data_IF_009974813549
#
_entry.id   IF_009974813549
#
_cell.length_a   1.000
_cell.length_b   1.000
_cell.length_c   1.000
_cell.angle_alpha   90.00
_cell.angle_beta   90.00
_cell.angle_gamma   90.00
#
_symmetry.space_group_name_H-M   'P 1'
#
loop_
_entity.id
_entity.type
_entity.pdbx_description
1 polymer ?
#
# COMPACT_ATOMS: atom_id res chain seq x y z
N UNK A 1 10.01 -5.81 -18.77
CA UNK A 1 9.66 -6.31 -17.42
C UNK A 1 9.31 -4.90 -16.77
N UNK A 2 8.20 -5.13 -15.98
CA UNK A 2 7.95 -3.84 -15.17
C UNK A 2 7.31 -4.51 -13.49
N UNK A 3 7.61 -3.76 -12.60
CA UNK A 3 7.87 -4.35 -10.94
C UNK A 3 7.48 -2.79 -10.58
N UNK A 4 5.48 -2.82 -10.11
CA UNK A 4 5.26 -1.43 -10.00
C UNK A 4 5.03 -1.69 -8.36
N UNK A 5 5.38 -0.64 -7.59
CA UNK A 5 4.76 -0.61 -6.51
C UNK A 5 3.88 0.94 -6.02
N UNK A 6 2.46 0.33 -4.99
CA UNK A 6 1.94 1.57 -5.05
C UNK A 6 2.40 1.68 -3.30
N UNK A 7 2.34 2.56 -3.38
CA UNK A 7 1.93 3.31 -1.45
C UNK A 7 0.75 4.39 -1.13
N UNK A 8 0.17 3.79 -0.16
CA UNK A 8 -1.04 4.78 0.02
C UNK A 8 -1.04 4.38 1.76
N UNK A 9 -1.44 5.58 2.18
CA UNK A 9 -2.38 5.47 3.58
C UNK A 9 -4.13 4.68 3.62
N UNK A 10 -4.48 4.62 4.44
CA UNK A 10 -5.69 3.53 4.59
C UNK A 10 -6.90 4.37 3.98
N UNK A 11 -7.53 4.59 2.89
CA UNK A 11 -8.57 5.40 2.67
C UNK A 11 -7.71 6.38 1.19
N UNK A 12 -7.03 6.15 0.68
CA UNK A 12 -6.07 6.49 -0.26
C UNK A 12 -6.57 5.81 -1.83
N UNK A 13 -7.09 4.69 -1.84
CA UNK A 13 -7.50 4.01 -3.08
C UNK A 13 -6.70 3.18 -3.73
N UNK A 14 -5.34 2.75 -3.07
CA UNK A 14 -4.30 1.92 -3.68
C UNK A 14 -4.63 0.87 -4.03
N UNK A 15 -5.60 -0.14 -3.15
CA UNK A 15 -6.44 -1.39 -3.67
C UNK A 15 -6.85 -1.80 -4.89
N UNK A 16 -7.75 -0.43 -4.99
CA UNK A 16 -8.67 0.04 -6.44
C UNK A 16 -7.57 0.12 -7.38
N UNK A 17 -7.07 1.04 -7.31
CA UNK A 17 -5.93 1.04 -8.47
C UNK A 17 -5.17 0.46 -8.87
N UNK A 18 -4.49 -0.85 -7.72
CA UNK A 18 -3.74 -1.71 -8.07
C UNK A 18 -4.06 -2.85 -9.38
N UNK A 19 -5.64 -2.67 -9.01
CA UNK A 19 -6.21 -3.90 -9.88
C UNK A 19 -6.43 -3.24 -10.85
N UNK A 20 -7.40 -2.07 -11.02
CA UNK A 20 -7.31 -0.98 -12.41
C UNK A 20 -5.42 -1.00 -13.21
N UNK A 21 -4.59 -0.86 -12.53
CA UNK A 21 -3.37 -0.90 -13.32
C UNK A 21 -2.98 -2.75 -13.69
N UNK A 22 -3.40 -3.84 -12.78
CA UNK A 22 -2.42 -4.72 -13.44
C UNK A 22 -4.06 -5.35 -14.36
N UNK A 23 -5.11 -5.10 -13.91
CA UNK A 23 -5.73 -5.77 -15.39
C UNK A 23 -5.78 -5.02 -16.96
N UNK A 24 -5.10 -3.17 -16.39
CA UNK A 24 -4.84 -2.84 -17.71
C UNK A 24 -3.44 -3.29 -18.50
N UNK A 25 -3.16 -3.39 -17.54
CA UNK A 25 -1.46 -3.82 -17.70
C UNK A 25 -0.83 -5.63 -18.33
N UNK A 26 -1.98 -5.79 -17.87
CA UNK A 26 -1.64 -7.95 -17.70
C UNK A 26 -0.97 -7.99 -16.70
N UNK A 27 -1.41 -7.72 -15.89
CA UNK A 27 0.24 -7.81 -14.97
C UNK A 27 -0.43 -8.64 -13.47
N UNK A 28 0.33 -9.20 -12.76
CA UNK A 28 -0.10 -9.88 -11.53
C UNK A 28 -0.49 -8.59 -10.41
N UNK A 29 -1.36 -8.80 -9.38
CA UNK A 29 -1.73 -8.43 -8.58
C UNK A 29 -1.52 -8.74 -7.02
N UNK A 30 -0.56 -8.30 -6.09
CA UNK A 30 -0.25 -8.54 -4.78
C UNK A 30 -0.75 -7.25 -3.90
N UNK A 31 -1.72 -7.25 -2.91
CA UNK A 31 -1.97 -6.77 -1.76
C UNK A 31 -1.67 -7.15 -0.46
N UNK A 32 -1.00 -6.58 0.24
CA UNK A 32 -0.39 -6.79 1.54
C UNK A 32 -1.77 -6.64 2.64
N UNK A 33 -2.22 -5.63 2.46
CA UNK A 33 -3.68 -5.33 3.28
C UNK A 33 -4.32 -6.34 2.98
N UNK A 34 -4.70 -6.59 2.07
CA UNK A 34 -5.42 -8.23 1.73
C UNK A 34 -5.04 -9.28 2.57
N UNK A 35 -3.73 -9.41 2.28
CA UNK A 35 -3.13 -10.83 3.33
C UNK A 35 -2.86 -10.66 4.45
N UNK A 36 -3.09 -9.52 5.09
CA UNK A 36 -3.21 -9.10 6.36
C UNK A 36 -4.71 -8.90 6.74
N UNK A 37 -5.60 -9.08 6.25
CA UNK A 37 -6.97 -9.13 6.45
C UNK A 37 -7.34 -10.53 6.16
N UNK A 38 -7.08 -11.17 5.52
CA UNK A 38 -7.34 -12.55 5.23
C UNK A 38 -6.34 -13.37 6.88
N UNK A 39 -5.28 -12.74 6.67
CA UNK A 39 -5.05 -13.63 7.98
C UNK A 39 -5.72 -13.60 9.41
N UNK A 40 -6.07 -12.60 9.63
CA UNK A 40 -6.54 -11.84 11.18
C UNK A 40 -7.76 -12.79 10.93
N UNK A 41 -9.24 -13.11 9.55
CA UNK A 41 -10.06 -13.54 9.18
C UNK A 41 -9.71 -15.34 9.83
N UNK A 42 -8.64 -15.87 9.04
CA UNK A 42 -8.12 -17.06 9.30
C UNK A 42 -7.80 -17.16 11.12
N UNK A 43 -7.70 -16.52 11.76
CA UNK A 43 -7.41 -16.88 13.65
C UNK A 43 -8.86 -16.16 13.85
N UNK A 44 -9.64 -15.77 13.33
CA UNK A 44 -11.30 -15.59 14.06
C UNK A 44 -10.90 -13.85 14.62
N UNK A 45 -9.90 -13.29 14.16
CA UNK A 45 -9.52 -12.10 14.99
C UNK A 45 -10.30 -10.85 13.91
N UNK A 46 -10.51 -9.60 14.73
CA UNK A 46 -10.60 -8.47 13.91
C UNK A 46 -9.72 -7.67 13.34
N UNK A 47 -9.35 -6.89 12.28
CA UNK A 47 -7.97 -6.77 12.21
C UNK A 47 -7.25 -5.68 13.26
N UNK A 48 -7.93 -5.04 14.19
CA UNK A 48 -7.16 -4.20 14.87
C UNK A 48 -7.06 -5.66 16.05
N UNK A 49 -7.71 -6.45 16.62
CA UNK A 49 -7.17 -7.61 17.58
C UNK A 49 -5.84 -8.19 16.86
N UNK A 50 -5.84 -8.44 15.22
CA UNK A 50 -4.14 -8.96 14.73
C UNK A 50 -3.18 -7.85 14.70
N UNK A 51 -3.65 -6.66 14.74
CA UNK A 51 -2.83 -5.79 14.84
C UNK A 51 -2.03 -5.66 15.97
N UNK A 52 -2.75 -5.89 17.21
CA UNK A 52 -2.76 -5.75 18.74
C UNK A 52 -1.42 -7.26 19.01
N UNK A 53 -1.91 -8.32 18.22
CA UNK A 53 -1.44 -9.64 18.12
C UNK A 53 0.28 -9.25 17.39
N UNK A 54 0.09 -8.72 16.09
CA UNK A 54 1.56 -8.44 15.40
C UNK A 54 2.55 -7.22 16.19
N UNK A 55 1.67 -6.15 17.79
CA UNK A 55 2.65 -6.09 18.02
C UNK A 55 3.37 -6.62 19.50
N UNK A 56 2.71 -7.51 19.55
CA UNK A 56 3.27 -8.90 21.15
C UNK A 56 3.96 -9.78 20.49
N UNK A 57 3.78 -10.45 19.16
CA UNK A 57 4.73 -10.84 17.87
C UNK A 57 4.71 -10.28 16.95
N UNK A 58 6.29 -9.64 16.92
CA UNK A 58 6.95 -9.13 15.45
C UNK A 58 6.88 -10.10 14.00
N UNK A 59 6.93 -11.14 14.38
CA UNK A 59 7.44 -12.35 13.47
C UNK A 59 6.38 -12.35 12.39
N UNK A 60 4.85 -12.21 13.09
CA UNK A 60 3.71 -11.87 11.53
C UNK A 60 4.11 -11.07 11.00
N UNK A 61 4.40 -9.57 10.72
CA UNK A 61 4.26 -8.77 10.29
C UNK A 61 6.10 -8.63 9.31
N UNK A 62 7.28 -9.78 9.89
CA UNK A 62 8.43 -9.84 9.23
C UNK A 62 7.37 -10.68 8.35
N UNK A 63 7.77 -11.68 8.22
CA UNK A 63 6.86 -12.96 7.44
C UNK A 63 6.29 -12.64 6.54
N UNK A 64 5.00 -11.19 6.31
CA UNK A 64 4.79 -10.70 5.52
C UNK A 64 6.15 -9.87 4.59
N UNK A 65 6.45 -8.96 5.09
CA UNK A 65 7.93 -8.13 4.49
C UNK A 65 8.66 -8.95 4.28
N UNK A 66 8.64 -10.03 4.43
CA UNK A 66 9.36 -11.03 3.75
C UNK A 66 8.48 -11.85 2.24
N UNK A 67 7.43 -11.98 2.62
CA UNK A 67 6.93 -12.33 1.34
C UNK A 67 6.32 -11.55 0.31
N UNK A 68 6.99 -10.09 0.34
CA UNK A 68 7.08 -9.05 -0.60
C UNK A 68 8.33 -9.00 -0.75
N UNK A 69 9.37 -9.21 -0.26
CA UNK A 69 10.61 -8.98 -0.51
C UNK A 69 10.79 -10.06 -1.49
N UNK A 70 10.40 -11.74 -1.29
CA UNK A 70 10.67 -12.98 -2.13
C UNK A 70 9.77 -12.83 -3.17
N UNK A 71 8.42 -12.09 -2.74
CA UNK A 71 7.64 -11.71 -4.55
C UNK A 71 8.25 -10.91 -5.03
N UNK A 72 8.98 -10.03 -4.58
CA UNK A 72 9.08 -8.85 -5.51
C UNK A 72 10.89 -9.54 -6.28
N UNK A 73 11.66 -10.64 -5.86
CA UNK A 73 12.78 -11.03 -6.08
C UNK A 73 12.53 -12.16 -7.65
N UNK A 74 11.58 -12.52 -7.33
CA UNK A 74 10.83 -14.07 -7.66
C UNK A 74 10.09 -13.49 -8.89
N UNK A 75 9.10 -12.83 -9.03
CA UNK A 75 8.54 -11.87 -10.11
C UNK A 75 8.66 -10.77 -11.09
N UNK A 76 7.95 -10.59 -12.16
CA UNK A 76 8.23 -9.69 -12.93
C UNK A 76 6.80 -9.43 -13.29
N UNK A 77 6.55 -8.30 -13.80
CA UNK A 77 5.13 -8.03 -14.53
C UNK A 77 3.98 -7.68 -13.31
N UNK A 78 4.28 -7.11 -12.73
CA UNK A 78 3.47 -6.75 -11.39
C UNK A 78 2.89 -5.91 -10.62
N UNK A 79 2.00 -5.41 -10.19
CA UNK A 79 1.74 -4.52 -9.19
C UNK A 79 1.28 -5.06 -7.97
N UNK A 80 2.28 -4.11 -7.42
CA UNK A 80 2.61 -4.77 -5.65
C UNK A 80 1.60 -3.21 -4.61
N UNK A 81 1.21 -3.51 -3.89
CA UNK A 81 0.11 -2.70 -2.80
C UNK A 81 1.20 -2.99 -1.53
N UNK A 82 2.03 -2.21 -1.14
CA UNK A 82 2.15 -2.18 0.53
C UNK A 82 2.67 -0.98 1.02
N UNK A 83 3.13 -0.72 1.87
CA UNK A 83 3.33 0.89 2.93
C UNK A 83 4.81 0.55 2.94
N UNK A 84 5.33 -0.75 2.76
CA UNK A 84 7.20 -0.79 2.31
C UNK A 84 7.89 -1.44 1.11
N UNK A 85 6.80 -1.93 0.19
CA UNK A 85 7.43 -2.36 -0.67
C UNK A 85 8.19 -1.85 -1.59
N UNK A 86 8.11 -0.35 -1.72
CA UNK A 86 9.31 0.29 -2.56
C UNK A 86 10.41 0.63 -1.79
N UNK A 87 10.34 0.19 -0.34
CA UNK A 87 12.05 0.14 0.02
C UNK A 87 12.70 -1.68 -0.53
N UNK A 88 11.90 -2.55 -0.33
CA UNK A 88 12.31 -3.89 -0.30
C UNK A 88 12.06 -4.21 -1.97
N UNK A 89 11.72 -3.03 -2.67
CA UNK A 89 11.61 -3.35 -4.60
C UNK A 89 11.93 -2.27 -4.57
N UNK A 90 13.37 -1.99 -4.69
CA UNK A 90 14.06 -0.78 -5.01
C UNK A 90 14.40 -0.74 -6.39
N UNK A 91 14.13 -1.80 -7.64
CA UNK A 91 14.04 -1.78 -8.73
C UNK A 91 12.94 -1.48 -9.65
N UNK A 92 11.66 -1.43 -8.63
CA UNK A 92 10.22 -1.04 -8.96
C UNK A 92 10.07 0.10 -9.49
N UNK A 93 9.14 0.65 -9.82
CA UNK A 93 8.75 2.24 -10.68
C UNK A 93 7.85 2.21 -9.06
N UNK A 94 8.09 3.30 -8.36
CA UNK A 94 7.62 3.61 -7.03
C UNK A 94 6.47 4.77 -7.11
N UNK A 95 5.00 4.39 -6.82
CA UNK A 95 4.17 5.37 -6.95
C UNK A 95 3.13 5.34 -5.47
N UNK A 96 3.25 7.14 -5.41
CA UNK A 96 2.52 7.41 -3.97
C UNK A 96 1.30 7.99 -4.67
N UNK A 97 0.15 7.33 -4.00
CA UNK A 97 -1.00 8.08 -3.90
C UNK A 97 -1.33 8.73 -2.01
N UNK A 98 -1.80 9.64 -2.21
CA UNK A 98 -2.10 10.47 -1.00
C UNK A 98 -3.76 11.09 -1.54
N UNK A 99 -4.14 11.50 -0.12
CA UNK A 99 -5.39 11.90 -0.19
C UNK A 99 -5.72 12.64 1.41
N UNK A 100 -6.44 13.83 1.04
CA UNK A 100 -7.02 14.36 2.72
C UNK A 100 -7.75 13.41 3.69
N UNK A 101 -6.79 13.55 4.78
CA UNK A 101 -7.24 12.79 6.07
C UNK A 101 -8.98 12.69 5.93
N UNK A 102 -9.64 13.95 5.96
CA UNK A 102 -11.25 14.01 6.37
C UNK A 102 -11.60 12.90 5.00
N UNK A 103 -11.37 13.36 3.84
CA UNK A 103 -11.61 12.21 2.94
C UNK A 103 -11.17 10.49 3.05
N UNK A 104 -9.69 10.81 3.34
CA UNK A 104 -9.70 9.11 3.75
C UNK A 104 -10.38 8.52 4.80
N UNK A 105 -10.53 9.36 5.97
CA UNK A 105 -11.89 8.62 6.94
C UNK A 105 -12.75 8.33 6.37
N UNK A 106 -13.33 9.23 5.71
CA UNK A 106 -15.07 8.67 5.38
C UNK A 106 -15.13 7.95 4.36
N UNK A 107 -14.05 7.81 3.48
CA UNK A 107 -13.63 6.32 2.81
C UNK A 107 -13.65 4.65 3.62
N UNK A 108 -12.71 5.31 4.69
CA UNK A 108 -12.56 3.84 5.65
C UNK A 108 -13.40 3.54 6.34
N UNK A 109 -14.43 4.47 7.17
CA UNK A 109 -15.63 4.73 7.59
C UNK A 109 -17.23 3.49 6.88
N UNK A 110 -17.00 4.10 5.17
CA UNK A 110 -17.70 3.62 4.23
C UNK A 110 -17.47 2.22 3.83
N UNK A 111 -16.21 1.99 3.68
CA UNK A 111 -15.72 0.61 3.46
C UNK A 111 -15.95 -0.64 4.73
N UNK A 112 -15.64 -0.23 5.61
CA UNK A 112 -15.74 -0.79 7.22
C UNK A 112 -17.29 -0.89 8.06
N UNK A 113 -17.78 -0.35 7.38
CA UNK A 113 -19.01 -0.15 7.97
C UNK A 113 -19.38 0.57 9.14
N UNK A 114 -18.45 1.26 9.91
CA UNK A 114 -18.39 1.84 10.82
C UNK A 114 -18.53 3.48 11.04
N UNK A 115 -18.58 3.85 12.09
CA UNK A 115 -18.89 5.21 12.32
C UNK A 115 -17.16 6.38 12.12
N UNK A 116 -17.67 7.92 10.98
CA UNK A 116 -16.01 8.37 11.31
C UNK A 116 -15.43 8.49 12.54
N UNK A 117 -15.87 8.52 13.57
CA UNK A 117 -15.42 8.78 15.04
C UNK A 117 -14.51 7.34 14.72
N UNK A 118 -15.51 6.21 15.01
CA UNK A 118 -14.33 4.91 14.96
C UNK A 118 -13.15 4.51 13.63
N UNK A 119 -13.29 5.42 12.54
CA UNK A 119 -12.48 4.94 11.47
C UNK A 119 -11.67 5.85 11.37
N UNK A 120 -11.54 7.08 12.58
CA UNK A 120 -10.56 7.96 12.66
C UNK A 120 -9.97 7.32 13.45
N UNK A 121 -10.33 6.75 15.22
CA UNK A 121 -9.63 6.36 16.02
C UNK A 121 -8.68 5.24 15.54
N UNK A 122 -9.34 3.84 14.63
CA UNK A 122 -8.44 2.70 14.86
C UNK A 122 -7.68 2.70 13.51
N UNK A 123 -7.86 3.92 11.98
CA UNK A 123 -6.87 4.51 11.31
C UNK A 123 -5.39 5.05 12.24
N UNK A 124 -5.93 6.02 12.94
CA UNK A 124 -4.32 6.58 13.57
C UNK A 124 -3.95 5.69 14.62
N UNK A 125 -4.45 4.93 15.10
CA UNK A 125 -3.67 3.61 15.82
C UNK A 125 -2.68 3.12 15.06
N UNK A 126 -3.67 2.45 14.23
CA UNK A 126 -3.03 1.56 13.03
C UNK A 126 -1.61 2.23 12.10
N UNK A 127 -1.33 3.63 11.91
CA UNK A 127 -0.82 4.19 11.41
C UNK A 127 0.65 4.63 12.21
N UNK A 128 -0.13 5.04 13.56
CA UNK A 128 1.01 4.84 14.05
C UNK A 128 2.38 3.50 14.83
N UNK A 129 1.24 2.85 14.55
CA UNK A 129 1.96 1.46 15.13
C UNK A 129 2.43 0.75 14.21
N UNK A 130 2.44 1.05 12.93
CA UNK A 130 3.18 1.08 11.72
C UNK A 130 4.17 1.71 11.35
N UNK A 131 4.26 2.93 11.98
CA UNK A 131 5.42 3.93 11.78
C UNK A 131 6.62 3.44 13.01
N UNK A 132 5.63 2.86 14.17
CA UNK A 132 6.96 2.69 15.16
C UNK A 132 7.64 1.13 15.11
N UNK A 133 7.07 0.22 14.17
CA UNK A 133 7.70 -0.77 13.68
C UNK A 133 8.64 -0.63 12.60
N UNK A 134 8.19 0.08 11.61
CA UNK A 134 8.97 0.49 10.78
C UNK A 134 10.34 1.11 11.03
N UNK A 135 10.12 1.79 12.18
CA UNK A 135 11.20 2.16 13.29
C UNK A 135 12.71 1.29 13.59
N UNK A 136 11.51 0.76 13.98
CA UNK A 136 12.02 -0.42 14.87
C UNK A 136 12.75 -1.43 14.05
N UNK A 137 12.04 -2.15 13.13
CA UNK A 137 12.88 -3.06 12.38
C UNK A 137 14.13 -2.71 11.20
N UNK A 138 13.43 -1.65 10.21
CA UNK A 138 14.20 -1.16 9.65
C UNK A 138 15.04 0.17 9.45
N UNK A 139 14.91 0.51 10.90
CA UNK A 139 14.94 1.52 10.73
C UNK A 139 14.72 3.16 9.96
N UNK A 140 13.28 2.82 10.03
CA UNK A 140 12.74 3.92 8.70
C UNK A 140 12.04 5.05 9.83
N UNK A 141 12.38 6.02 9.74
CA UNK A 141 11.82 7.08 10.64
C UNK A 141 10.61 7.83 9.76
N UNK A 142 10.78 7.80 8.53
CA UNK A 142 9.74 8.49 7.36
C UNK A 142 9.44 7.35 6.71
N UNK A 143 8.42 6.41 7.19
CA UNK A 143 7.93 6.18 5.63
C UNK A 143 7.17 5.77 4.48
N UNK A 144 7.47 7.25 4.18
CA UNK A 144 6.81 7.61 2.94
C UNK A 144 7.28 9.22 2.57
N UNK A 145 8.72 9.08 2.50
CA UNK A 145 9.70 10.56 2.30
C UNK A 145 8.90 10.50 0.66
N UNK A 146 9.24 11.58 0.41
CA UNK A 146 9.09 11.81 -0.99
C UNK A 146 9.89 11.96 -1.98
N UNK A 147 11.05 11.78 -1.78
CA UNK A 147 11.86 11.28 -2.54
C UNK A 147 12.04 10.34 -2.87
N UNK A 148 11.78 9.14 -2.28
CA UNK A 148 11.58 7.43 -2.54
C UNK A 148 10.67 7.60 -3.82
N UNK A 149 9.76 8.18 -4.54
CA UNK A 149 8.74 8.17 -4.99
C UNK A 149 8.85 8.80 -6.52
N UNK A 150 8.56 7.71 -7.58
CA UNK A 150 8.98 8.40 -8.94
C UNK A 150 7.94 9.12 -9.31
N UNK A 151 6.53 8.81 -8.80
CA UNK A 151 5.56 9.77 -8.90
C UNK A 151 4.29 9.89 -7.97
N UNK A 152 4.07 11.25 -7.59
CA UNK A 152 3.15 10.82 -6.67
C UNK A 152 1.78 11.90 -7.03
N UNK A 153 0.87 11.18 -6.64
CA UNK A 153 -0.62 11.97 -7.11
C UNK A 153 -1.65 12.10 -6.00
N UNK A 154 -2.29 13.07 -6.19
CA UNK A 154 -3.66 13.38 -5.43
C UNK A 154 -4.60 12.53 -5.81
N UNK A 155 -5.44 11.89 -4.72
CA UNK A 155 -6.29 11.30 -4.94
C UNK A 155 -8.60 11.91 -4.17
N UNK A 156 -7.74 12.79 -3.52
CA UNK A 156 -9.07 13.56 -3.10
C UNK A 156 -9.72 13.84 -3.47
N UNK A 157 -10.05 14.87 -4.62
CA UNK A 157 -10.85 14.61 -5.71
C UNK A 157 -10.73 14.53 -7.34
N UNK A 158 -9.65 13.92 -7.62
CA UNK A 158 -9.48 13.13 -8.73
C UNK A 158 -9.98 11.86 -8.73
N UNK A 159 -11.28 11.56 -9.43
CA UNK A 159 -11.55 10.59 -10.32
C UNK A 159 -10.87 9.03 -10.60
N UNK A 160 -10.62 8.16 -10.03
CA UNK A 160 -9.86 6.87 -10.40
C UNK A 160 -9.71 6.43 -11.41
N UNK A 161 -10.05 6.76 -12.45
CA UNK A 161 -9.84 6.42 -13.59
C UNK A 161 -8.81 7.62 -14.15
N UNK A 162 -8.85 8.98 -13.88
CA UNK A 162 -7.79 10.03 -13.85
C UNK A 162 -6.67 9.67 -13.68
N UNK A 163 -6.40 8.78 -12.26
CA UNK A 163 -5.61 8.73 -11.70
C UNK A 163 -4.72 7.47 -12.27
N UNK A 164 -5.82 6.65 -12.73
CA UNK A 164 -5.11 5.50 -13.55
C UNK A 164 -4.78 5.66 -14.92
N UNK A 165 -5.21 7.04 -15.48
CA UNK A 165 -4.88 7.00 -17.00
C UNK A 165 -2.78 7.92 -16.60
N UNK A 166 -3.12 8.77 -15.62
CA UNK A 166 -1.49 9.72 -15.28
C UNK A 166 -1.25 9.03 -14.97
N UNK A 167 -0.88 7.66 -14.21
CA UNK A 167 -0.09 6.19 -13.72
C UNK A 167 0.49 5.71 -15.20
N UNK A 168 -0.63 5.59 -16.11
CA UNK A 168 -0.56 4.72 -17.27
C UNK A 168 0.13 5.89 -18.24
N UNK A 169 -0.04 6.50 -18.60
CA UNK A 169 0.87 7.85 -19.09
C UNK A 169 2.71 8.06 -19.20
N UNK A 170 2.75 8.11 -17.47
CA UNK A 170 3.73 7.97 -16.57
C UNK A 170 4.92 6.80 -16.99
N UNK A 171 4.23 5.40 -16.91
CA UNK A 171 5.02 4.25 -17.29
C UNK A 171 5.29 4.09 -18.71
N UNK A 172 4.28 5.08 -19.91
CA UNK A 172 5.06 4.65 -21.19
C UNK A 172 5.95 5.43 -21.41
N UNK A 173 5.75 6.75 -20.77
CA UNK A 173 7.13 7.69 -21.27
C UNK A 173 8.71 7.18 -20.31
N UNK A 174 8.36 6.78 -19.37
CA UNK A 174 9.45 6.20 -18.73
C UNK A 174 10.07 4.75 -19.66
N UNK A 175 9.40 4.14 -19.90
CA UNK A 175 9.89 2.91 -21.29
C UNK A 175 10.56 3.68 -22.40
N UNK A 176 10.11 4.43 -22.73
CA UNK A 176 11.04 5.39 -23.74
C UNK A 176 12.24 5.66 -23.35
N UNK A 177 12.95 5.93 -22.15
CA UNK A 177 14.44 6.76 -21.53
C UNK A 177 15.27 5.40 -21.66
N UNK A 178 15.04 4.32 -21.88
CA UNK A 178 15.65 3.03 -21.77
C UNK A 178 16.45 2.34 -23.14
N UNK A 179 17.01 3.53 -24.16
CA UNK A 179 17.40 2.91 -25.24
C UNK A 179 18.98 4.24 -25.45
#
# INVERSE_FOLDING_TARGET
MAKITLFGLAGTGTSSMGKILAKRLGYTFMSTGNIFRAKAESLGLSLHQFEELCNENPEHDRALDQEVKNFGENNNNFVIESRLAWYFIPDSTKIKLHCDFPERIGRVAKRDAVTIEEAEKLTTARESFGAQRYKEFYNISDFAPDSAFDISIDTTTTPIEKVAERILNYLEKGVGRSI
#
